data_IF_442536185456
#
_entry.id   IF_442536185456
#
_cell.length_a   1.000
_cell.length_b   1.000
_cell.length_c   1.000
_cell.angle_alpha   90.00
_cell.angle_beta   90.00
_cell.angle_gamma   90.00
#
_symmetry.space_group_name_H-M   'P 1'
#
loop_
_entity.id
_entity.type
_entity.pdbx_description
1 polymer ?
#
# COMPACT_ATOMS: atom_id res chain seq x y z
N UNK A 1 2.14 -4.13 -10.67
CA UNK A 1 3.36 -4.17 -10.09
C UNK A 1 4.38 -2.96 -10.16
N UNK A 2 4.28 -2.44 -11.73
CA UNK A 2 4.88 -1.39 -12.11
C UNK A 2 4.72 0.22 -11.23
N UNK A 3 3.89 0.27 -10.65
CA UNK A 3 3.55 1.53 -9.69
C UNK A 3 4.00 1.74 -8.26
N UNK A 4 4.40 0.35 -8.04
CA UNK A 4 4.93 -0.26 -6.67
C UNK A 4 6.55 -0.73 -6.59
N UNK A 5 6.97 -0.42 -7.66
CA UNK A 5 8.49 -0.75 -7.98
C UNK A 5 9.64 0.17 -6.66
N UNK A 6 9.16 1.08 -6.82
CA UNK A 6 9.86 2.10 -5.73
C UNK A 6 9.60 2.15 -4.12
N UNK A 7 8.65 1.20 -3.87
CA UNK A 7 8.72 0.73 -2.59
C UNK A 7 9.39 -0.44 -2.16
N UNK A 8 9.98 -0.63 -1.45
CA UNK A 8 10.93 -1.95 -0.92
C UNK A 8 9.71 -2.87 -0.67
N UNK A 9 10.36 -4.32 -1.38
CA UNK A 9 9.64 -5.31 -1.29
C UNK A 9 9.07 -5.97 0.33
N UNK A 10 10.27 -5.77 1.19
CA UNK A 10 9.70 -5.44 2.59
C UNK A 10 8.56 -5.21 3.13
N UNK A 11 8.18 -3.58 2.78
CA UNK A 11 7.18 -3.52 3.29
C UNK A 11 5.93 -3.99 3.18
N UNK A 12 5.63 -5.05 2.23
CA UNK A 12 4.64 -5.86 1.83
C UNK A 12 4.43 -7.27 2.86
N UNK A 13 5.88 -7.44 3.60
CA UNK A 13 5.60 -8.07 4.11
C UNK A 13 5.09 -7.72 5.66
N UNK A 14 5.06 -6.57 5.99
CA UNK A 14 4.99 -6.41 7.39
C UNK A 14 4.02 -7.15 7.87
N UNK A 15 3.37 -7.47 9.13
CA UNK A 15 2.75 -8.04 9.51
C UNK A 15 1.39 -6.62 9.82
N UNK A 16 1.03 -5.84 9.66
CA UNK A 16 0.46 -4.84 9.79
C UNK A 16 -0.46 -4.40 8.30
N UNK A 17 0.24 -4.92 6.77
CA UNK A 17 0.35 -5.15 5.52
C UNK A 17 -0.65 -6.49 5.21
N UNK A 18 0.59 -7.27 5.25
CA UNK A 18 0.43 -8.92 4.86
C UNK A 18 0.48 -8.75 3.79
N UNK A 19 0.19 -8.39 2.99
CA UNK A 19 0.37 -8.26 1.63
C UNK A 19 0.19 -7.64 0.55
N UNK A 20 0.70 -7.45 -0.40
CA UNK A 20 0.24 -6.60 -1.99
C UNK A 20 -1.44 -6.60 -2.39
N UNK A 21 -1.85 -7.59 -1.69
CA UNK A 21 -3.75 -7.78 -1.87
C UNK A 21 -4.11 -7.10 -0.89
N UNK A 22 -3.36 -6.66 0.28
CA UNK A 22 -4.81 -5.54 1.21
C UNK A 22 -4.33 -3.62 0.86
N UNK A 23 -5.00 -3.67 -0.40
CA UNK A 23 -5.02 -2.52 -1.05
C UNK A 23 -5.05 -0.98 0.29
N UNK A 24 -6.03 -1.48 0.98
CA UNK A 24 -6.15 -0.39 1.79
C UNK A 24 -5.35 -0.21 3.17
N UNK A 25 -4.65 -1.52 3.17
CA UNK A 25 -3.50 -1.23 4.60
C UNK A 25 -2.66 0.35 4.29
N UNK A 26 -2.36 0.41 2.88
CA UNK A 26 -1.70 1.39 2.47
C UNK A 26 -2.06 2.83 1.87
N UNK A 27 -3.17 2.26 0.81
CA UNK A 27 -3.78 3.22 0.45
C UNK A 27 -5.26 3.79 1.78
N UNK A 28 -5.27 4.44 2.21
CA UNK A 28 -6.53 4.55 3.04
C UNK A 28 -7.54 4.85 2.77
N UNK A 29 -7.61 5.66 1.05
CA UNK A 29 -8.88 5.82 0.74
C UNK A 29 -9.42 4.99 -0.47
N UNK A 30 -8.89 3.35 -0.43
CA UNK A 30 -8.76 2.71 -1.58
C UNK A 30 -10.38 1.95 -1.61
N UNK A 31 -10.87 2.28 -0.65
CA UNK A 31 -12.58 2.19 -0.59
C UNK A 31 -13.35 2.72 -1.32
N UNK A 32 -12.84 3.82 -1.85
CA UNK A 32 -13.40 4.87 -2.19
C UNK A 32 -12.99 4.99 -4.16
N UNK A 33 -12.14 4.28 -4.27
CA UNK A 33 -11.42 3.64 -5.50
C UNK A 33 -10.50 4.65 -5.83
N UNK A 34 -9.64 5.97 -4.78
CA UNK A 34 -8.61 6.64 -4.77
C UNK A 34 -7.67 5.90 -4.40
N UNK A 35 -6.41 6.18 -5.71
CA UNK A 35 -5.05 5.28 -5.51
C UNK A 35 -3.85 6.03 -5.55
N UNK A 36 -4.39 7.50 -5.73
CA UNK A 36 -3.06 8.52 -5.40
C UNK A 36 -2.19 8.41 -4.71
N UNK A 37 -0.97 8.37 -4.80
CA UNK A 37 0.18 8.55 -3.46
C UNK A 37 0.23 9.27 -2.69
N UNK A 38 -0.26 10.20 -3.01
CA UNK A 38 -0.21 11.95 -2.02
C UNK A 38 -1.45 10.76 -0.84
N UNK A 39 -2.37 10.34 -1.05
CA UNK A 39 -3.09 9.89 -0.17
C UNK A 39 -2.62 8.79 0.94
N UNK A 40 -1.23 8.33 0.36
CA UNK A 40 -0.48 6.61 0.81
C UNK A 40 -0.16 7.13 2.42
N UNK A 41 -0.43 6.25 2.78
CA UNK A 41 0.13 6.15 4.18
C UNK A 41 0.96 5.02 4.78
N UNK A 42 2.25 4.72 4.81
CA UNK A 42 2.74 3.25 4.94
C UNK A 42 2.49 3.06 6.56
N UNK A 43 1.97 1.87 6.98
CA UNK A 43 1.85 1.40 8.35
C UNK A 43 3.32 0.67 8.59
N UNK A 44 3.65 1.26 10.34
CA UNK A 44 4.64 0.27 10.61
C UNK A 44 4.84 -1.78 10.88
#
# INVERSE_FOLDING_TARGET
>A
IEKHDEVDPKIYNRESIGSLANCTACHITAEKGIYDDDNVVIPP
#
